data_IF_150613357837
#
_entry.id   IF_150613357837
#
_cell.length_a   1.000
_cell.length_b   1.000
_cell.length_c   1.000
_cell.angle_alpha   90.00
_cell.angle_beta   90.00
_cell.angle_gamma   90.00
#
_symmetry.space_group_name_H-M   'P 1'
#
loop_
_entity.id
_entity.type
_entity.pdbx_description
1 polymer ?
#
# COMPACT_ATOMS: atom_id res chain seq x y z
N UNK A 1 -29.42 13.19 20.33
CA UNK A 1 -28.65 11.85 19.27
C UNK A 1 -28.16 13.07 18.43
N UNK A 2 -26.35 12.85 18.03
CA UNK A 2 -25.52 13.39 17.10
C UNK A 2 -26.06 12.98 16.07
N UNK A 3 -26.43 14.35 14.83
CA UNK A 3 -27.01 14.05 14.01
C UNK A 3 -25.58 14.02 12.73
N UNK A 4 -25.32 12.57 12.44
CA UNK A 4 -23.74 12.35 11.55
C UNK A 4 -24.00 13.15 10.32
N UNK A 5 -23.86 13.95 9.47
CA UNK A 5 -23.31 14.92 8.36
C UNK A 5 -23.06 13.57 7.24
N UNK A 6 -23.94 12.80 6.62
CA UNK A 6 -23.97 11.53 5.54
C UNK A 6 -22.87 12.53 4.49
N UNK A 7 -21.70 12.96 4.28
CA UNK A 7 -21.40 13.39 3.15
C UNK A 7 -21.47 12.18 1.66
N UNK A 8 -22.49 12.64 1.22
CA UNK A 8 -23.11 11.93 -0.20
C UNK A 8 -21.92 12.02 -1.06
N UNK A 9 -21.58 11.65 -1.14
CA UNK A 9 -20.18 11.89 -2.11
C UNK A 9 -20.71 11.36 -3.91
N UNK A 10 -20.89 12.33 -4.72
CA UNK A 10 -21.80 11.57 -6.25
C UNK A 10 -20.38 11.39 -6.74
N UNK A 11 -19.04 10.99 -6.66
CA UNK A 11 -18.10 10.41 -7.18
C UNK A 11 -17.32 9.30 -6.83
N UNK A 12 -17.56 8.09 -6.74
CA UNK A 12 -16.71 7.66 -6.36
C UNK A 12 -15.15 7.81 -6.78
N UNK A 13 -14.13 8.73 -6.17
CA UNK A 13 -12.77 8.92 -6.05
C UNK A 13 -11.68 7.96 -5.87
N UNK A 14 -11.82 6.88 -6.97
CA UNK A 14 -10.56 6.03 -7.39
C UNK A 14 -9.41 6.83 -7.65
N UNK A 15 -8.73 6.80 -6.98
CA UNK A 15 -7.00 7.61 -7.24
C UNK A 15 -6.05 6.23 -7.71
N UNK A 16 -5.01 6.61 -8.73
CA UNK A 16 -4.00 5.66 -8.73
C UNK A 16 -2.77 6.46 -8.11
N UNK A 17 -1.74 5.80 -7.57
CA UNK A 17 -0.87 6.43 -6.24
C UNK A 17 0.32 5.69 -6.81
N UNK A 18 1.55 6.30 -7.63
CA UNK A 18 2.54 5.83 -7.56
C UNK A 18 3.25 6.71 -6.77
N UNK A 19 4.59 5.09 -5.81
CA UNK A 19 5.17 5.58 -4.60
C UNK A 19 7.01 4.81 -5.18
N UNK A 20 8.17 5.44 -5.72
CA UNK A 20 8.91 5.54 -5.48
C UNK A 20 10.10 5.40 -4.58
N UNK A 21 10.84 4.09 -3.89
CA UNK A 21 11.98 4.14 -3.13
C UNK A 21 12.76 4.11 -3.59
N UNK A 22 14.07 4.89 -2.90
CA UNK A 22 15.44 5.37 -3.88
C UNK A 22 16.51 4.59 -2.64
N UNK A 23 17.63 4.63 -2.93
CA UNK A 23 19.09 4.58 -2.25
C UNK A 23 18.88 5.57 -1.36
N UNK A 24 18.08 6.99 -1.34
CA UNK A 24 18.31 8.32 -0.59
C UNK A 24 17.28 7.94 0.86
N UNK A 25 16.12 7.20 0.09
CA UNK A 25 15.18 7.10 1.42
C UNK A 25 15.67 6.43 2.39
N UNK A 26 17.14 5.54 2.21
CA UNK A 26 17.31 4.56 3.28
C UNK A 26 16.37 3.37 3.70
N UNK A 27 15.95 3.03 4.82
CA UNK A 27 14.75 2.59 5.44
C UNK A 27 13.69 2.98 5.90
N UNK A 28 13.45 4.52 5.42
CA UNK A 28 11.83 5.61 5.61
C UNK A 28 11.06 4.88 5.46
N UNK A 29 9.90 4.90 5.93
CA UNK A 29 8.59 4.66 5.10
C UNK A 29 8.47 5.77 4.59
N UNK A 30 7.69 5.46 3.79
CA UNK A 30 6.59 6.56 2.86
C UNK A 30 4.81 6.01 2.77
N UNK A 31 4.32 7.24 2.27
CA UNK A 31 3.21 6.93 2.66
C UNK A 31 2.24 6.39 1.21
N UNK A 32 2.05 6.00 1.37
CA UNK A 32 1.65 4.78 -0.30
C UNK A 32 0.04 5.08 -0.32
N UNK A 33 -1.01 5.27 0.45
CA UNK A 33 -2.27 5.63 0.47
C UNK A 33 -2.49 6.63 1.50
N UNK A 34 -3.17 7.36 1.59
CA UNK A 34 -4.20 8.50 2.43
C UNK A 34 -5.46 8.57 2.62
N UNK A 35 -6.26 8.17 3.42
CA UNK A 35 -7.56 7.70 3.34
C UNK A 35 -7.87 9.39 3.56
N UNK A 36 -9.14 9.87 2.36
CA UNK A 36 -10.08 10.92 2.52
C UNK A 36 -11.01 10.77 3.49
N UNK A 37 -11.71 9.66 3.50
CA UNK A 37 -12.79 9.08 4.25
C UNK A 37 -12.63 8.06 4.80
N UNK A 38 -13.16 7.90 6.09
CA UNK A 38 -13.32 6.55 7.09
C UNK A 38 -13.94 5.58 6.50
N UNK A 39 -14.41 5.47 4.73
CA UNK A 39 -15.00 4.28 3.86
C UNK A 39 -14.00 4.13 3.08
N UNK A 40 -12.91 4.56 3.02
CA UNK A 40 -11.60 4.20 1.84
C UNK A 40 -11.37 2.90 1.90
N UNK A 41 -11.16 2.45 0.57
CA UNK A 41 -10.53 0.83 0.40
C UNK A 41 -9.80 0.68 -0.77
N UNK A 42 -8.63 0.25 -0.27
CA UNK A 42 -7.46 0.11 -1.33
C UNK A 42 -7.92 -1.52 -1.83
N UNK A 43 -7.79 -1.67 -3.20
CA UNK A 43 -8.14 -2.43 -4.07
C UNK A 43 -6.99 -3.05 -4.69
N UNK A 44 -6.23 -2.60 -4.88
CA UNK A 44 -4.69 -2.88 -5.74
C UNK A 44 -3.29 -2.13 -5.09
N UNK A 45 -2.36 -3.10 -4.89
CA UNK A 45 -1.01 -2.62 -4.51
C UNK A 45 -0.19 -3.58 -5.68
N UNK A 46 0.47 -2.67 -6.23
CA UNK A 46 1.10 -3.43 -7.06
C UNK A 46 2.83 -2.68 -6.88
N UNK A 47 3.65 -3.90 -6.77
CA UNK A 47 4.73 -3.22 -6.79
C UNK A 47 5.89 -4.12 -7.42
N UNK A 48 7.02 -3.13 -8.37
CA UNK A 48 7.72 -3.57 -9.15
C UNK A 48 9.15 -3.17 -8.60
N UNK A 49 10.25 -3.25 -8.84
CA UNK A 49 11.80 -3.48 -8.51
C UNK A 49 12.63 -3.45 -9.28
N UNK A 50 13.72 -2.56 -9.90
CA UNK A 50 14.71 -2.64 -10.46
C UNK A 50 15.65 -2.99 -9.52
N UNK A 51 15.84 -3.93 -8.72
CA UNK A 51 16.97 -4.56 -7.32
C UNK A 51 17.98 -5.08 -8.18
N UNK A 52 18.92 -5.39 -7.75
CA UNK A 52 19.67 -6.54 -7.99
C UNK A 52 19.56 -8.03 -7.23
N UNK A 53 19.12 -7.66 -5.77
CA UNK A 53 18.75 -8.66 -5.32
C UNK A 53 17.31 -8.25 -4.45
N UNK A 54 16.91 -9.45 -3.94
CA UNK A 54 15.68 -9.74 -3.27
C UNK A 54 15.54 -8.48 -1.83
N UNK A 55 14.40 -7.71 -2.26
CA UNK A 55 14.47 -6.83 -1.07
C UNK A 55 13.20 -7.42 -0.27
N UNK A 56 12.98 -6.92 0.70
CA UNK A 56 11.68 -6.88 1.90
C UNK A 56 10.89 -5.20 2.06
N UNK A 57 9.75 -5.38 2.06
CA UNK A 57 8.71 -4.45 2.57
C UNK A 57 8.24 -4.90 3.44
N UNK A 58 7.99 -3.90 4.22
CA UNK A 58 6.79 -4.06 5.53
C UNK A 58 5.88 -2.96 5.47
N UNK A 59 4.50 -3.47 4.90
CA UNK A 59 3.52 -3.11 4.96
C UNK A 59 3.23 -2.24 6.00
N UNK A 60 2.41 -1.32 6.62
CA UNK A 60 2.36 -0.78 8.25
C UNK A 60 1.02 0.19 7.63
N UNK A 61 0.26 0.63 9.24
CA UNK A 61 -0.57 1.23 9.08
C UNK A 61 -0.04 2.60 10.01
N UNK A 62 -0.16 3.62 9.78
CA UNK A 62 0.39 4.80 10.51
C UNK A 62 -0.82 5.65 10.94
N UNK A 63 -1.48 6.04 12.32
CA UNK A 63 -2.32 6.93 13.04
C UNK A 63 -1.75 8.06 12.91
N UNK A 64 -2.37 8.97 11.88
CA UNK A 64 -1.53 10.54 11.76
C UNK A 64 -1.95 11.26 13.28
N UNK A 65 -2.68 10.83 13.98
CA UNK A 65 -3.23 11.65 15.04
C UNK A 65 -2.25 10.93 16.60
N UNK A 66 -2.46 9.65 16.67
CA UNK A 66 -1.64 9.17 17.74
C UNK A 66 0.05 9.00 17.45
N UNK A 67 0.46 9.27 16.67
CA UNK A 67 1.80 8.89 16.13
C UNK A 67 1.89 7.27 15.72
N UNK A 68 0.96 5.98 15.88
CA UNK A 68 1.28 5.20 16.38
C UNK A 68 1.16 4.46 15.37
N UNK A 69 2.14 3.20 14.59
CA UNK A 69 2.72 2.80 13.83
C UNK A 69 2.48 0.85 14.20
N UNK A 70 1.10 0.64 12.94
CA UNK A 70 0.70 -1.12 13.35
C UNK A 70 1.77 -1.46 11.92
N UNK A 71 2.15 -2.53 12.11
CA UNK A 71 2.88 -3.68 11.20
C UNK A 71 2.17 -4.06 10.44
N UNK A 72 1.79 -4.64 9.72
CA UNK A 72 0.40 -5.04 8.75
C UNK A 72 1.42 -6.56 8.47
N UNK A 73 2.50 -6.79 7.82
CA UNK A 73 3.14 -7.63 7.67
C UNK A 73 4.61 -7.50 6.58
N UNK A 74 5.12 -8.37 5.85
CA UNK A 74 6.10 -8.77 5.27
C UNK A 74 5.60 -8.80 3.80
N UNK A 75 5.95 -8.35 2.81
CA UNK A 75 6.33 -8.91 1.43
C UNK A 75 7.45 -8.90 1.09
N UNK A 76 7.92 -10.26 -0.04
CA UNK A 76 8.86 -10.21 -0.48
C UNK A 76 8.57 -9.65 -1.69
N UNK A 77 9.69 -9.26 -2.26
CA UNK A 77 9.99 -8.64 -3.78
C UNK A 77 10.84 -9.25 -4.22
N UNK A 78 11.12 -10.16 -5.21
CA UNK A 78 12.56 -10.28 -5.92
C UNK A 78 13.01 -9.67 -6.86
N UNK A 79 14.48 -9.06 -7.02
CA UNK A 79 15.23 -8.89 -7.72
C UNK A 79 14.31 -9.18 -9.20
N UNK A 80 14.86 -7.78 -9.74
CA UNK A 80 13.96 -7.18 -10.99
C UNK A 80 12.47 -7.54 -11.29
N UNK A 81 11.47 -7.58 -10.14
CA UNK A 81 10.30 -7.84 -10.31
C UNK A 81 9.82 -6.64 -11.18
N UNK A 82 8.76 -6.95 -12.34
CA UNK A 82 8.12 -6.16 -13.08
C UNK A 82 8.87 -5.33 -14.02
N UNK A 83 10.41 -5.40 -14.20
CA UNK A 83 11.23 -4.80 -15.09
C UNK A 83 11.70 -5.15 -15.92
N UNK A 84 11.78 -6.62 -15.88
CA UNK A 84 12.64 -7.22 -17.28
C UNK A 84 11.44 -8.35 -18.14
N UNK A 85 10.62 -8.44 -17.66
CA UNK A 85 9.74 -9.36 -18.42
C UNK A 85 10.16 -10.45 -17.21
N UNK A 86 10.81 -11.01 -17.02
CA UNK A 86 11.59 -12.18 -16.64
C UNK A 86 10.72 -12.54 -15.11
N UNK A 87 10.48 -11.54 -14.36
CA UNK A 87 9.91 -11.53 -13.03
C UNK A 87 8.85 -10.91 -13.12
N UNK A 88 7.09 -11.55 -12.59
CA UNK A 88 6.52 -10.43 -12.62
C UNK A 88 6.24 -9.38 -11.62
N UNK A 89 5.07 -8.95 -11.85
CA UNK A 89 5.21 -7.72 -10.87
C UNK A 89 4.21 -8.29 -9.69
N UNK A 90 4.51 -8.01 -8.55
CA UNK A 90 4.47 -8.53 -6.94
C UNK A 90 3.03 -7.80 -6.41
N UNK A 91 2.31 -8.56 -6.16
CA UNK A 91 1.14 -8.50 -5.52
C UNK A 91 1.06 -7.73 -3.76
N UNK A 92 1.09 -6.90 -3.56
CA UNK A 92 1.68 -6.50 -1.75
C UNK A 92 -0.23 -6.87 -1.10
N UNK A 93 -1.23 -7.13 -1.71
CA UNK A 93 -2.29 -7.81 -1.18
C UNK A 93 -2.22 -9.14 -1.60
N UNK A 94 -0.85 -9.77 -1.41
CA UNK A 94 -1.03 -11.12 -1.35
C UNK A 94 -1.72 -12.06 0.33
N UNK A 95 -2.11 -12.80 -0.15
CA UNK A 95 -2.66 -13.36 1.82
C UNK A 95 -2.09 -14.39 1.82
N UNK A 96 -0.63 -14.74 0.94
CA UNK A 96 0.38 -15.32 1.32
C UNK A 96 1.16 -14.94 2.32
N UNK A 97 1.55 -13.62 2.17
CA UNK A 97 2.02 -12.85 3.40
C UNK A 97 1.17 -12.37 4.18
N UNK A 98 -0.52 -12.33 3.77
CA UNK A 98 -0.99 -11.16 4.65
C UNK A 98 -2.36 -11.87 4.52
N UNK A 99 -2.22 -13.10 5.87
CA UNK A 99 -2.99 -14.28 6.01
C UNK A 99 -4.96 -13.48 6.16
N UNK A 100 -4.61 -12.48 6.72
CA UNK A 100 -5.65 -11.77 7.59
C UNK A 100 -6.45 -11.03 6.84
N UNK A 101 -5.91 -10.67 5.40
CA UNK A 101 -6.69 -9.98 4.34
C UNK A 101 -8.18 -10.67 4.27
N UNK A 102 -9.29 -9.21 4.10
CA UNK A 102 -10.41 -9.55 3.67
C UNK A 102 -10.35 -9.45 1.83
N UNK A 103 -11.92 -10.47 1.69
CA UNK A 103 -11.83 -10.82 0.33
C UNK A 103 -13.70 -10.10 0.00
N UNK A 104 -13.41 -9.26 -1.12
CA UNK A 104 -14.98 -9.40 -1.74
C UNK A 104 -15.44 -10.37 -2.25
N UNK A 105 -16.95 -10.18 -2.90
CA UNK A 105 -17.75 -11.55 -3.23
C UNK A 105 -16.69 -12.21 -4.64
N UNK A 106 -16.08 -11.15 -5.45
CA UNK A 106 -15.43 -11.53 -6.60
C UNK A 106 -13.84 -12.49 -6.02
N UNK A 107 -13.93 -12.59 -4.87
CA UNK A 107 -12.61 -13.24 -4.14
C UNK A 107 -11.14 -12.24 -4.35
N UNK A 108 -11.21 -11.13 -4.72
CA UNK A 108 -10.34 -10.49 -4.35
C UNK A 108 -9.79 -10.05 -3.06
N UNK A 109 -8.57 -9.62 -3.24
CA UNK A 109 -8.32 -9.31 -1.18
C UNK A 109 -8.57 -7.69 -1.38
N UNK A 110 -9.10 -7.04 -0.14
CA UNK A 110 -8.55 -5.67 -0.36
C UNK A 110 -8.25 -5.04 1.38
N UNK A 111 -8.21 -3.87 1.71
CA UNK A 111 -8.04 -3.50 2.93
C UNK A 111 -8.30 -2.10 3.12
N UNK A 112 -9.81 -2.13 4.23
CA UNK A 112 -10.70 -1.02 4.50
C UNK A 112 -9.79 -0.12 5.52
N UNK A 113 -9.73 1.16 5.57
CA UNK A 113 -8.95 1.76 5.91
C UNK A 113 -9.18 3.21 6.68
N UNK A 114 -9.50 3.29 7.78
CA UNK A 114 -10.08 4.40 8.57
C UNK A 114 -9.74 5.61 8.30
N UNK A 115 -10.21 7.06 8.08
CA UNK A 115 -9.83 8.29 8.63
C UNK A 115 -8.90 8.43 9.16
N UNK A 116 -7.66 9.11 8.95
CA UNK A 116 -6.08 9.28 9.28
C UNK A 116 -5.37 8.13 10.11
N UNK A 117 -5.77 7.50 9.12
CA UNK A 117 -4.40 5.65 9.28
C UNK A 117 -3.80 6.10 7.98
N UNK A 118 -2.64 6.63 7.84
CA UNK A 118 -2.44 5.55 6.36
C UNK A 118 -1.15 4.35 6.09
N UNK A 119 -1.80 4.00 4.69
CA UNK A 119 -0.88 2.82 4.51
C UNK A 119 0.40 3.60 3.95
N UNK A 120 1.31 2.65 4.64
CA UNK A 120 2.59 3.42 4.18
C UNK A 120 3.83 2.06 4.08
N UNK A 121 4.60 2.60 3.88
CA UNK A 121 5.62 1.32 3.05
C UNK A 121 6.74 1.86 3.45
N UNK A 122 7.96 0.51 3.58
CA UNK A 122 8.65 0.76 4.26
C UNK A 122 10.05 0.11 3.40
N UNK A 123 11.04 -0.15 2.67
CA UNK A 123 12.24 -1.24 2.85
C UNK A 123 12.56 -1.34 3.75
N UNK A 124 13.27 -2.89 4.11
CA UNK A 124 13.83 -3.00 5.31
C UNK A 124 15.89 -3.11 5.30
N UNK A 125 15.60 -2.89 4.16
CA UNK A 125 17.33 -2.74 4.00
C UNK A 125 17.38 -1.80 2.71
N UNK A 126 18.03 -1.02 2.79
CA UNK A 126 18.71 0.02 1.57
C UNK A 126 18.54 -0.37 0.49
N UNK A 127 18.66 0.59 -0.57
CA UNK A 127 18.45 0.15 -2.25
C UNK A 127 19.94 0.69 -2.31
N UNK A 128 20.79 -0.27 -3.34
CA UNK A 128 21.93 0.20 -3.79
C UNK A 128 21.44 1.56 -4.67
N UNK A 129 22.62 2.47 -5.02
CA UNK A 129 22.46 3.71 -6.10
C UNK A 129 22.19 2.80 -7.31
N UNK A 130 21.17 3.62 -8.04
CA UNK A 130 20.38 3.29 -9.21
C UNK A 130 18.85 1.87 -8.83
N UNK A 131 18.89 1.44 -8.11
CA UNK A 131 17.96 0.41 -7.64
C UNK A 131 16.71 1.68 -7.38
N UNK A 132 15.68 0.87 -7.62
CA UNK A 132 14.38 1.79 -7.42
C UNK A 132 13.00 0.48 -6.97
N UNK A 133 12.38 0.69 -6.04
CA UNK A 133 11.00 -0.08 -5.59
C UNK A 133 9.87 0.77 -5.76
N UNK A 134 9.01 0.47 -6.73
CA UNK A 134 7.82 1.53 -7.49
C UNK A 134 6.78 0.55 -6.39
N UNK A 135 5.81 1.74 -5.98
CA UNK A 135 4.45 0.68 -5.36
C UNK A 135 3.52 1.55 -5.94
N UNK A 136 2.62 0.95 -6.67
CA UNK A 136 1.26 1.53 -6.98
C UNK A 136 0.25 0.94 -6.07
N UNK A 137 -0.30 1.91 -5.61
CA UNK A 137 -1.84 1.69 -5.18
C UNK A 137 -2.80 2.34 -5.83
N UNK A 138 -3.89 1.71 -5.72
CA UNK A 138 -5.29 1.99 -5.68
C UNK A 138 -6.81 1.75 -5.03
N UNK A 139 -7.24 2.77 -4.60
CA UNK A 139 -8.27 3.04 -3.70
C UNK A 139 -8.95 4.22 -4.37
N UNK A 140 -10.31 4.20 -3.18
CA UNK A 140 -10.98 5.23 -3.11
C UNK A 140 -12.43 5.02 -1.82
N UNK A 141 -13.40 6.52 -2.05
CA UNK A 141 -13.88 6.12 -0.71
C UNK A 141 -15.26 5.80 -1.48
N UNK A 142 -15.68 4.44 -0.75
CA UNK A 142 -16.98 3.74 -0.80
C UNK A 142 -18.03 4.03 0.02
N UNK A 143 -18.04 5.38 0.77
CA UNK A 143 -19.26 6.18 1.56
C UNK A 143 -20.23 5.98 0.49
N UNK A 144 -21.36 5.10 0.92
CA UNK A 144 -22.52 5.27 0.00
C UNK A 144 -23.57 6.43 0.56
#
# INVERSE_FOLDING_TARGET
MASYNEIVAFTKGVGVRPVSFTSDDGVNAKQTYAPADPASRINFLAISSTASSQKYLQLQLHNVVSGEVASLGIITVPAGAGTNGSVPIVSGLNRGNLPWLQIDSDGNPFIDINYNMNLEMKVLSALSAGETITVTTSGGSYAA
#
